data_IF_407304175797
#
_entry.id   IF_407304175797
#
_cell.length_a   1.000
_cell.length_b   1.000
_cell.length_c   1.000
_cell.angle_alpha   90.00
_cell.angle_beta   90.00
_cell.angle_gamma   90.00
#
_symmetry.space_group_name_H-M   'P 1'
#
loop_
_entity.id
_entity.type
_entity.pdbx_description
1 polymer ?
#
# COMPACT_ATOMS: atom_id res chain seq x y z
N UNK A 1 6.15 -23.65 -16.88
CA UNK A 1 5.68 -22.64 -16.40
C UNK A 1 4.78 -22.58 -16.46
N UNK A 2 4.85 -21.67 -16.50
CA UNK A 2 4.39 -21.25 -15.87
C UNK A 2 3.25 -20.59 -15.41
N UNK A 3 3.28 -20.22 -15.82
CA UNK A 3 2.90 -19.58 -15.18
C UNK A 3 1.90 -19.14 -15.12
N UNK A 4 1.65 -18.72 -14.88
CA UNK A 4 0.89 -18.01 -14.59
C UNK A 4 0.10 -17.71 -14.46
N UNK A 5 0.08 -17.27 -14.24
CA UNK A 5 -0.76 -17.22 -14.22
C UNK A 5 -1.39 -16.17 -14.29
N UNK A 6 -1.55 -15.73 -14.25
CA UNK A 6 -2.43 -14.93 -14.04
C UNK A 6 -3.06 -14.11 -13.64
N UNK A 7 -3.15 -13.87 -13.65
CA UNK A 7 -3.98 -13.00 -13.28
C UNK A 7 -4.96 -12.56 -14.05
N UNK A 8 -4.86 -11.90 -14.16
CA UNK A 8 -5.90 -11.44 -14.01
C UNK A 8 -6.72 -10.55 -12.89
N UNK A 9 -6.24 -10.01 -12.12
CA UNK A 9 -6.53 -9.21 -10.87
C UNK A 9 -5.97 -7.88 -11.30
N UNK A 10 -6.35 -6.98 -11.68
CA UNK A 10 -5.54 -6.01 -12.71
C UNK A 10 -5.59 -5.35 -10.76
N UNK A 11 -6.57 -4.86 -10.01
CA UNK A 11 -6.58 -4.15 -8.91
C UNK A 11 -5.99 -4.91 -8.18
N UNK A 12 -5.56 -6.03 -8.00
CA UNK A 12 -4.36 -6.62 -7.18
C UNK A 12 -3.16 -5.97 -7.43
N UNK A 13 -2.87 -5.88 -8.84
CA UNK A 13 -1.62 -5.54 -9.10
C UNK A 13 -0.99 -3.79 -8.62
N UNK A 14 -1.83 -3.06 -8.86
CA UNK A 14 -2.05 -1.88 -8.31
C UNK A 14 -1.47 -1.77 -6.71
N UNK A 15 -2.09 -2.42 -6.03
CA UNK A 15 -1.35 -2.35 -4.64
C UNK A 15 -0.87 -3.02 -4.15
N UNK A 16 -0.76 -4.28 -4.71
CA UNK A 16 1.08 -4.89 -4.58
C UNK A 16 1.99 -4.08 -4.81
N UNK A 17 2.21 -3.75 -6.01
CA UNK A 17 3.35 -2.53 -6.60
C UNK A 17 3.66 -1.84 -5.51
N UNK A 18 2.51 -0.98 -4.61
CA UNK A 18 2.73 0.26 -3.90
C UNK A 18 2.90 -0.77 -2.64
N UNK A 19 2.81 -2.07 -2.33
CA UNK A 19 3.17 -2.81 -0.81
C UNK A 19 4.64 -3.02 -1.00
N UNK A 20 5.31 -3.42 -2.94
CA UNK A 20 6.62 -3.81 -2.83
C UNK A 20 7.35 -2.71 -2.57
N UNK A 21 6.77 -1.58 -2.81
CA UNK A 21 7.70 0.16 -3.08
C UNK A 21 7.83 0.29 -1.41
N UNK A 22 6.56 -0.40 -0.53
CA UNK A 22 6.56 0.66 1.17
C UNK A 22 8.16 -0.58 1.52
N UNK A 23 7.71 -2.00 1.32
CA UNK A 23 9.17 -3.11 1.80
C UNK A 23 10.07 -2.32 1.69
N UNK A 24 10.45 -1.43 0.33
CA UNK A 24 11.62 -1.53 -0.29
C UNK A 24 12.37 -0.17 0.94
N UNK A 25 11.72 0.57 1.25
CA UNK A 25 11.90 1.73 1.52
C UNK A 25 12.72 1.42 2.84
N UNK A 26 13.81 2.25 2.75
CA UNK A 26 14.95 2.15 4.11
C UNK A 26 14.01 2.44 5.50
N UNK A 27 14.41 1.71 6.43
CA UNK A 27 13.98 1.72 7.86
C UNK A 27 12.68 0.59 7.37
N UNK A 28 11.95 -0.12 6.99
CA UNK A 28 11.16 -0.72 6.63
C UNK A 28 11.54 -1.95 7.26
N UNK A 29 11.24 -2.46 8.05
CA UNK A 29 11.57 -4.33 8.32
C UNK A 29 10.74 -5.20 8.04
N UNK A 30 9.09 -4.76 7.71
CA UNK A 30 8.64 -5.47 7.14
C UNK A 30 7.39 -5.02 6.65
N UNK A 31 6.61 -5.18 5.78
CA UNK A 31 4.95 -5.08 5.26
C UNK A 31 3.77 -6.30 5.50
N UNK A 32 2.97 -6.29 5.91
CA UNK A 32 1.90 -7.11 6.20
C UNK A 32 0.68 -5.99 5.70
N UNK A 33 -0.22 -7.13 5.05
CA UNK A 33 -1.53 -6.81 4.60
C UNK A 33 -2.33 -6.85 5.05
N UNK A 34 -3.64 -5.90 6.09
CA UNK A 34 -4.40 -6.44 6.38
C UNK A 34 -5.80 -7.24 5.80
N UNK A 35 -6.88 -5.93 6.60
CA UNK A 35 -8.04 -6.16 5.89
C UNK A 35 -8.15 -5.97 4.37
N UNK A 36 -8.74 -6.28 3.62
CA UNK A 36 -9.30 -6.06 2.09
C UNK A 36 -10.46 -5.80 1.89
N UNK A 37 -11.35 -4.94 1.76
CA UNK A 37 -13.22 -4.54 1.94
C UNK A 37 -13.03 -4.04 0.61
N UNK A 38 -13.40 -4.96 -0.37
CA UNK A 38 -14.47 -4.38 -1.62
C UNK A 38 -14.99 -3.12 -1.72
N UNK A 39 -14.58 -2.60 -3.20
CA UNK A 39 -15.43 -1.44 -3.02
C UNK A 39 -15.76 -1.42 -4.20
N UNK A 40 -16.82 0.09 -4.47
CA UNK A 40 -16.82 0.36 -6.23
C UNK A 40 -15.54 0.81 -6.79
N UNK A 41 -15.72 0.02 -7.89
CA UNK A 41 -14.66 0.43 -8.85
C UNK A 41 -14.91 1.86 -9.20
N UNK A 42 -13.00 2.77 -9.70
CA UNK A 42 -13.57 3.86 -10.49
C UNK A 42 -13.45 3.42 -11.83
N UNK A 43 -13.01 2.55 -11.92
CA UNK A 43 -12.83 2.36 -13.69
C UNK A 43 -11.17 2.71 -13.76
N UNK A 44 -10.32 3.35 -12.58
CA UNK A 44 -8.92 3.76 -12.85
C UNK A 44 -7.87 2.57 -11.87
N UNK A 45 -7.23 1.50 -12.38
CA UNK A 45 -6.11 0.92 -12.29
C UNK A 45 -5.34 1.81 -11.35
N UNK A 46 -5.32 2.24 -10.93
CA UNK A 46 -4.37 3.12 -9.70
C UNK A 46 -4.61 3.12 -8.52
N UNK A 47 -3.57 2.65 -7.90
CA UNK A 47 -3.60 2.64 -6.30
C UNK A 47 -2.93 3.74 -5.54
N UNK A 48 -3.79 4.35 -4.60
CA UNK A 48 -2.70 5.17 -3.66
C UNK A 48 -3.37 5.49 -2.38
N UNK A 49 -2.10 5.96 -1.81
CA UNK A 49 -2.56 5.92 -0.18
C UNK A 49 -2.90 6.69 0.40
N UNK A 50 -4.28 6.33 1.17
CA UNK A 50 -5.47 7.52 1.85
C UNK A 50 -5.10 7.85 2.58
N UNK A 51 -4.50 7.06 3.74
CA UNK A 51 -4.63 7.31 4.86
C UNK A 51 -3.39 6.46 5.88
N UNK A 52 -2.58 7.39 6.25
CA UNK A 52 -0.75 7.06 6.96
C UNK A 52 -1.08 7.53 8.67
N UNK A 53 -1.14 6.58 9.48
CA UNK A 53 -1.21 6.98 11.07
C UNK A 53 -0.08 6.27 11.31
N UNK A 54 0.48 7.26 12.71
CA UNK A 54 1.60 6.26 13.35
C UNK A 54 1.32 5.28 14.31
N UNK A 55 1.96 4.33 14.34
CA UNK A 55 1.16 3.19 15.48
C UNK A 55 2.49 2.69 16.32
N UNK A 56 2.30 1.94 17.36
CA UNK A 56 2.90 1.54 18.45
C UNK A 56 4.89 0.75 17.41
N UNK A 57 3.96 0.23 16.78
CA UNK A 57 5.32 -0.70 15.91
C UNK A 57 5.70 -0.10 14.54
N UNK A 58 4.78 0.89 13.97
CA UNK A 58 5.77 1.42 12.58
C UNK A 58 4.15 2.58 12.27
N UNK A 59 3.82 2.03 11.06
CA UNK A 59 2.91 2.93 10.52
C UNK A 59 1.41 1.88 10.12
N UNK A 60 0.38 2.26 10.24
CA UNK A 60 -0.98 1.92 9.59
C UNK A 60 -1.14 2.67 8.07
N UNK A 61 -1.42 2.23 7.00
CA UNK A 61 -1.78 2.58 6.33
C UNK A 61 -3.16 2.08 5.46
N UNK A 62 -3.76 3.09 4.79
CA UNK A 62 -5.11 2.73 4.39
C UNK A 62 -4.85 3.04 2.59
N UNK A 63 -4.97 1.82 1.63
CA UNK A 63 -4.72 2.37 0.25
C UNK A 63 -5.71 1.66 -0.42
N UNK A 64 -5.85 2.81 -1.32
CA UNK A 64 -7.13 3.13 -2.55
C UNK A 64 -7.19 2.16 -3.20
N UNK A 65 -7.37 1.06 -3.73
CA UNK A 65 -7.43 0.51 -4.85
C UNK A 65 -8.41 0.55 -5.58
N UNK A 66 -8.51 0.44 -7.23
CA UNK A 66 -9.66 0.06 -8.14
C UNK A 66 -10.49 -1.44 -7.53
N UNK A 67 -11.39 -0.64 -6.96
CA UNK A 67 -12.10 -1.80 -6.60
C UNK A 67 -12.14 -2.47 -4.86
N UNK A 68 -11.19 -1.88 -4.57
CA UNK A 68 -10.90 -2.60 -2.58
C UNK A 68 -10.32 -1.36 -2.25
N UNK A 69 -10.38 -1.07 -1.26
CA UNK A 69 -9.64 -0.96 0.55
C UNK A 69 -8.51 -1.54 1.17
N UNK A 70 -7.42 -1.44 0.68
CA UNK A 70 -6.26 -2.33 1.72
C UNK A 70 -5.77 -2.16 2.84
N UNK A 71 -6.04 -2.08 4.34
CA UNK A 71 -5.16 -2.01 5.60
C UNK A 71 -3.62 -2.46 5.02
N UNK A 72 -2.61 -1.61 5.46
CA UNK A 72 -0.97 -2.24 5.08
C UNK A 72 -0.65 -1.81 6.63
N UNK A 73 -0.04 -2.83 7.33
CA UNK A 73 0.81 -2.14 8.75
C UNK A 73 2.14 -2.18 8.26
N UNK A 74 2.98 -1.31 8.15
CA UNK A 74 4.51 -1.47 7.94
C UNK A 74 5.36 -1.14 9.63
N UNK A 75 5.92 -1.97 9.88
CA UNK A 75 6.81 -2.44 10.72
C UNK A 75 8.01 -1.95 11.02
N UNK A 76 8.35 -0.46 11.67
CA UNK A 76 9.98 0.26 11.38
C UNK A 76 9.89 0.74 12.41
N UNK A 77 11.18 1.03 12.47
CA UNK A 77 11.65 2.16 14.14
C UNK A 77 11.69 3.63 14.10
N UNK A 78 11.29 4.02 12.75
CA UNK A 78 11.51 5.14 12.15
C UNK A 78 10.31 5.77 11.31
N UNK A 79 9.20 6.01 12.02
CA UNK A 79 7.79 5.90 11.27
C UNK A 79 7.76 7.33 10.78
N UNK A 80 8.57 8.39 11.27
CA UNK A 80 8.26 9.55 10.53
C UNK A 80 9.12 9.92 9.30
N UNK A 81 10.24 8.87 9.58
CA UNK A 81 11.02 9.36 8.27
C UNK A 81 10.31 8.22 7.12
N UNK A 82 9.97 7.65 7.51
CA UNK A 82 9.12 6.43 6.74
C UNK A 82 8.65 7.06 5.79
N UNK A 83 6.98 7.73 6.54
CA UNK A 83 6.08 8.76 6.57
C UNK A 83 6.42 9.82 5.08
N UNK A 84 7.54 10.58 5.51
CA UNK A 84 7.96 11.49 4.88
C UNK A 84 8.15 11.15 3.43
N UNK A 85 9.23 9.47 3.46
CA UNK A 85 9.57 8.80 2.15
C UNK A 85 8.64 8.60 0.85
N UNK A 86 7.24 7.82 2.26
CA UNK A 86 5.77 7.91 1.42
C UNK A 86 5.29 9.28 0.27
N UNK A 87 5.72 10.26 1.54
CA UNK A 87 5.04 11.75 0.85
C UNK A 87 6.20 12.13 -0.43
N UNK A 88 7.31 12.05 0.08
CA UNK A 88 7.78 12.41 -1.51
C UNK A 88 8.13 11.57 -2.47
N UNK A 89 7.56 10.16 -2.55
CA UNK A 89 7.58 9.47 -3.60
C UNK A 89 6.20 9.58 -4.02
N UNK A 90 4.97 10.40 -4.01
CA UNK A 90 4.18 10.97 -4.58
C UNK A 90 2.83 9.68 -4.55
N UNK A 91 3.04 8.75 -3.12
CA UNK A 91 1.90 7.72 -3.16
C UNK A 91 0.98 8.03 -2.83
N UNK A 92 0.96 8.94 -2.06
CA UNK A 92 -0.46 9.67 -1.10
C UNK A 92 -0.82 10.41 -1.71
N UNK A 93 -2.43 10.28 -2.01
CA UNK A 93 -3.52 11.19 -2.48
C UNK A 93 -3.55 12.21 -1.21
N UNK A 94 -2.75 13.47 -1.70
CA UNK A 94 -2.76 14.27 -0.56
C UNK A 94 -4.22 14.62 -0.07
N UNK A 95 -4.80 15.56 0.18
CA UNK A 95 -5.96 16.06 0.80
C UNK A 95 -7.10 16.56 -0.07
#
# INVERSE_FOLDING_TARGET
>A
MARKTHHKHSSTKGYRRLLDGLAGLEGVHSVATGRVKPRMGSGRPVAAISKVRTTESGLSITINADGAIVDAYVVTDRPEEVAAAIAERGWSTGP
#
